data_IF_276342677286
#
_entry.id   IF_276342677286
#
_cell.length_a   1.000
_cell.length_b   1.000
_cell.length_c   1.000
_cell.angle_alpha   90.00
_cell.angle_beta   90.00
_cell.angle_gamma   90.00
#
_symmetry.space_group_name_H-M   'P 1'
#
loop_
_entity.id
_entity.type
_entity.pdbx_description
1 polymer ?
#
# COMPACT_ATOMS: atom_id res chain seq x y z
N UNK A 1 -34.00 0.97 9.63
CA UNK A 1 -33.47 0.87 8.33
C UNK A 1 -32.35 0.59 9.07
N UNK A 2 -32.01 -1.09 9.40
CA UNK A 2 -31.29 -1.15 10.12
C UNK A 2 -30.57 -2.81 9.55
N UNK A 3 -31.76 -3.46 8.81
CA UNK A 3 -31.81 -5.06 8.43
C UNK A 3 -31.30 -5.09 6.99
N UNK A 4 -30.65 -3.94 6.33
CA UNK A 4 -30.07 -4.30 4.72
C UNK A 4 -28.46 -4.91 5.06
N UNK A 5 -27.89 -3.85 5.79
CA UNK A 5 -26.19 -3.70 6.79
C UNK A 5 -26.02 -5.16 7.34
N UNK A 6 -26.89 -5.45 8.13
CA UNK A 6 -26.77 -6.93 9.10
C UNK A 6 -26.59 -7.53 8.08
N UNK A 7 -27.91 -7.97 7.21
CA UNK A 7 -28.03 -9.11 6.45
C UNK A 7 -26.27 -9.05 5.63
N UNK A 8 -26.37 -8.22 4.92
CA UNK A 8 -24.69 -8.34 4.06
C UNK A 8 -23.47 -8.71 4.69
N UNK A 9 -23.03 -8.14 6.08
CA UNK A 9 -22.11 -8.86 7.11
C UNK A 9 -22.11 -10.24 7.02
N UNK A 10 -23.05 -11.33 7.71
CA UNK A 10 -23.51 -12.40 8.08
C UNK A 10 -22.88 -13.39 6.47
N UNK A 11 -23.48 -12.66 5.48
CA UNK A 11 -23.34 -13.67 4.23
C UNK A 11 -21.78 -13.47 3.74
N UNK A 12 -21.10 -12.35 3.98
CA UNK A 12 -20.03 -12.17 3.70
C UNK A 12 -19.16 -12.58 4.49
N UNK A 13 -19.31 -13.17 6.01
CA UNK A 13 -18.87 -14.17 6.75
C UNK A 13 -19.01 -15.72 6.16
N UNK A 14 -20.48 -16.14 5.93
CA UNK A 14 -20.67 -17.43 5.55
C UNK A 14 -19.80 -17.57 4.12
N UNK A 15 -19.55 -16.38 3.32
CA UNK A 15 -18.84 -16.70 2.13
C UNK A 15 -17.18 -16.55 2.24
N UNK A 16 -16.56 -15.95 3.54
CA UNK A 16 -15.23 -15.96 3.53
C UNK A 16 -14.58 -17.20 4.28
N UNK A 17 -15.75 -18.01 5.51
CA UNK A 17 -15.23 -18.80 5.88
C UNK A 17 -14.28 -20.26 5.21
N UNK A 18 -14.89 -20.98 3.84
CA UNK A 18 -14.60 -21.99 3.14
C UNK A 18 -13.55 -21.51 2.29
N UNK A 19 -13.09 -19.96 2.30
CA UNK A 19 -11.27 -19.14 1.23
C UNK A 19 -10.91 -19.18 2.77
N UNK A 20 -10.90 -18.94 3.97
CA UNK A 20 -9.97 -18.97 5.01
C UNK A 20 -8.10 -19.38 4.51
N UNK A 21 -8.51 -20.92 4.17
CA UNK A 21 -7.20 -21.50 3.48
C UNK A 21 -6.58 -21.09 2.67
N UNK A 22 -7.20 -20.08 1.46
CA UNK A 22 -6.87 -19.23 0.17
C UNK A 22 -6.43 -18.10 1.12
N UNK A 23 -7.04 -17.14 1.68
CA UNK A 23 -6.20 -16.16 2.63
C UNK A 23 -5.04 -16.24 2.76
N UNK A 24 -4.97 -17.53 3.80
CA UNK A 24 -3.98 -17.28 4.33
C UNK A 24 -2.14 -17.52 3.41
N UNK A 25 -3.18 -18.89 2.72
CA UNK A 25 -2.04 -19.24 1.22
C UNK A 25 -1.48 -17.67 0.44
N UNK A 26 -2.14 -16.78 0.44
CA UNK A 26 -1.94 -15.67 0.02
C UNK A 26 -0.95 -15.16 0.47
N UNK A 27 -1.01 -14.94 1.77
CA UNK A 27 0.43 -14.79 2.43
C UNK A 27 1.69 -15.62 2.60
N UNK A 28 1.73 -16.44 2.24
CA UNK A 28 2.83 -17.55 1.63
C UNK A 28 3.48 -17.33 0.60
N UNK A 29 4.71 -17.53 0.57
CA UNK A 29 6.08 -17.90 -0.62
C UNK A 29 5.03 -18.70 -1.70
N UNK A 30 5.33 -18.17 -3.06
CA UNK A 30 5.01 -18.39 -4.17
C UNK A 30 3.19 -18.78 -3.78
N UNK A 31 2.78 -17.57 -3.16
CA UNK A 31 1.37 -17.45 -3.32
C UNK A 31 0.50 -17.52 -4.52
N UNK A 32 -0.99 -17.68 -5.39
CA UNK A 32 -0.91 -17.63 -6.71
C UNK A 32 -1.27 -16.14 -7.18
N UNK A 33 -1.22 -15.19 -6.19
CA UNK A 33 -1.45 -13.63 -6.59
C UNK A 33 0.06 -12.91 -5.46
N UNK A 34 0.76 -12.40 -6.31
CA UNK A 34 1.74 -11.83 -5.63
C UNK A 34 1.28 -10.89 -4.58
N UNK A 35 2.90 -10.26 -4.05
CA UNK A 35 2.02 -9.47 -2.61
C UNK A 35 1.78 -7.90 -2.99
N UNK A 36 2.10 -7.70 -4.62
CA UNK A 36 1.43 -6.19 -5.00
C UNK A 36 0.34 -6.25 -5.34
N UNK A 37 0.08 -7.08 -6.35
CA UNK A 37 -1.19 -7.45 -6.56
C UNK A 37 -2.07 -7.30 -5.66
N UNK A 38 -2.00 -8.43 -4.21
CA UNK A 38 -2.89 -8.81 -3.58
C UNK A 38 -2.85 -7.02 -2.38
N UNK A 39 -2.08 -6.70 -2.36
CA UNK A 39 -2.21 -5.19 -1.34
C UNK A 39 -3.48 -4.42 -2.45
N UNK A 40 -2.70 -4.19 -4.02
CA UNK A 40 -3.61 -3.30 -4.98
C UNK A 40 -5.10 -4.15 -4.94
N UNK A 41 -5.72 -5.22 -4.89
CA UNK A 41 -7.05 -5.89 -4.62
C UNK A 41 -7.45 -5.22 -3.55
N UNK A 42 -6.69 -5.56 -1.92
CA UNK A 42 -7.12 -5.10 -0.89
C UNK A 42 -7.55 -3.63 -0.79
N UNK A 43 -6.92 -2.81 -1.25
CA UNK A 43 -6.81 -1.57 -1.08
C UNK A 43 -8.02 -0.90 -2.49
N UNK A 44 -8.73 -0.92 -3.20
CA UNK A 44 -9.94 -1.28 -3.95
C UNK A 44 -10.94 -1.64 -3.78
N UNK A 45 -10.95 -3.35 -2.82
CA UNK A 45 -11.75 -3.49 -1.86
C UNK A 45 -12.25 -2.92 -0.79
N UNK A 46 -11.62 -2.58 0.03
CA UNK A 46 -11.82 -1.60 0.58
C UNK A 46 -12.32 0.41 0.11
N UNK A 47 -11.99 0.88 -0.97
CA UNK A 47 -12.50 2.06 -1.52
C UNK A 47 -14.13 1.34 -1.82
N UNK A 48 -14.34 0.16 -2.49
CA UNK A 48 -15.49 -0.19 -3.21
C UNK A 48 -16.17 -0.31 -1.38
N UNK A 49 -16.06 -0.95 -0.55
CA UNK A 49 -16.37 -1.16 0.49
C UNK A 49 -16.73 0.08 1.31
N UNK A 50 -16.40 1.35 0.71
CA UNK A 50 -16.24 2.92 1.99
C UNK A 50 -15.77 2.78 2.83
N UNK A 51 -14.80 1.94 3.27
CA UNK A 51 -13.72 2.11 4.27
C UNK A 51 -12.26 2.68 4.23
N UNK A 52 -12.24 3.89 3.78
CA UNK A 52 -11.13 4.77 3.13
C UNK A 52 -10.25 4.80 4.32
N UNK A 53 -10.14 4.75 5.81
CA UNK A 53 -9.12 3.78 6.70
C UNK A 53 -7.73 2.75 6.13
N UNK A 54 -8.75 1.70 6.21
CA UNK A 54 -8.32 0.38 5.21
C UNK A 54 -7.78 0.89 4.49
N UNK A 55 -8.77 1.19 3.41
CA UNK A 55 -7.84 1.85 1.68
C UNK A 55 -6.65 2.33 2.39
N UNK A 56 -6.49 3.54 3.11
CA UNK A 56 -5.00 4.34 2.87
C UNK A 56 -3.96 3.18 4.07
N UNK A 57 -4.12 1.89 4.53
CA UNK A 57 -3.15 1.06 5.41
C UNK A 57 -2.77 -0.19 3.73
N UNK A 58 -3.57 -0.48 3.14
CA UNK A 58 -3.31 -1.58 1.73
C UNK A 58 -2.26 -0.64 1.02
N UNK A 59 -3.10 1.06 0.78
CA UNK A 59 -2.31 1.66 -0.02
C UNK A 59 -0.33 1.91 0.64
N UNK A 60 -0.85 1.97 1.70
CA UNK A 60 0.70 2.27 2.27
C UNK A 60 1.76 1.24 2.18
N UNK A 61 1.12 -0.20 2.28
CA UNK A 61 1.44 -1.76 1.87
C UNK A 61 1.57 -1.63 0.68
N UNK A 62 1.44 -1.60 -0.28
CA UNK A 62 1.85 -1.38 -2.03
C UNK A 62 2.23 -0.62 -1.75
N UNK A 63 3.30 0.91 -1.23
CA UNK A 63 3.72 1.46 -1.58
C UNK A 63 4.94 1.41 -1.06
N UNK A 64 5.06 0.32 0.50
CA UNK A 64 6.16 -0.46 0.41
C UNK A 64 6.33 -0.98 -0.31
N UNK A 65 5.99 -1.86 -1.22
CA UNK A 65 6.37 -3.02 -1.84
C UNK A 65 6.90 -2.19 -3.54
N UNK A 66 6.89 -1.12 -3.97
CA UNK A 66 7.82 -0.37 -4.64
C UNK A 66 7.03 -0.10 -5.90
N UNK A 67 7.70 0.39 -6.80
CA UNK A 67 7.23 0.25 -8.04
C UNK A 67 6.46 -0.92 -9.06
N UNK A 68 5.95 -0.36 -9.91
CA UNK A 68 5.80 -1.50 -10.90
C UNK A 68 4.36 -1.16 -11.49
N UNK A 69 4.74 -2.06 -12.82
CA UNK A 69 3.70 -1.41 -14.49
C UNK A 69 2.61 -2.28 -14.20
N UNK A 70 1.07 -1.54 -14.17
CA UNK A 70 0.07 -2.02 -14.14
C UNK A 70 -0.17 -2.67 -15.30
N UNK A 71 -0.69 -3.82 -15.56
CA UNK A 71 -1.02 -4.29 -16.56
C UNK A 71 -2.50 -4.35 -17.01
N UNK A 72 -2.83 -4.50 -18.32
CA UNK A 72 -4.23 -4.43 -18.93
C UNK A 72 -4.95 -5.45 -18.02
N UNK A 73 -4.42 -7.04 -17.65
CA UNK A 73 -4.97 -7.83 -16.56
C UNK A 73 -5.14 -7.23 -15.48
N UNK A 74 -4.48 -6.20 -14.75
CA UNK A 74 -5.11 -5.96 -13.56
C UNK A 74 -6.21 -5.00 -13.50
N UNK A 75 -6.09 -3.69 -14.62
CA UNK A 75 -7.47 -3.03 -15.02
C UNK A 75 -8.50 -3.57 -14.66
N UNK A 76 -8.82 -5.39 -15.46
CA UNK A 76 -9.40 -6.16 -15.74
C UNK A 76 -9.84 -6.78 -13.97
N UNK A 77 -9.22 -7.06 -13.48
CA UNK A 77 -9.24 -7.60 -11.86
C UNK A 77 -9.63 -6.61 -10.93
N UNK A 78 -9.20 -5.52 -11.63
CA UNK A 78 -9.60 -4.61 -10.38
C UNK A 78 -11.50 -4.24 -10.89
N UNK A 79 -11.43 -3.96 -12.00
CA UNK A 79 -12.79 -4.15 -12.42
C UNK A 79 -13.91 -4.82 -11.83
N UNK A 80 -13.24 -6.23 -11.75
CA UNK A 80 -14.16 -7.49 -11.42
C UNK A 80 -14.43 -7.26 -9.96
N UNK A 81 -13.20 -6.95 -9.17
CA UNK A 81 -13.07 -6.79 -7.68
C UNK A 81 -14.24 -5.66 -7.14
N UNK A 82 -14.55 -4.27 -8.17
CA UNK A 82 -15.29 -3.64 -7.71
C UNK A 82 -17.28 -4.16 -8.01
N UNK A 83 -16.98 -4.67 -9.13
CA UNK A 83 -18.09 -5.38 -9.43
C UNK A 83 -18.65 -6.44 -8.12
N UNK A 84 -17.75 -7.35 -7.60
CA UNK A 84 -17.94 -8.05 -6.71
C UNK A 84 -18.10 -7.92 -5.48
N UNK A 85 -17.68 -7.07 -4.70
CA UNK A 85 -17.90 -5.96 -3.91
C UNK A 85 -19.61 -5.36 -3.61
N UNK A 86 -20.01 -4.98 -4.65
CA UNK A 86 -21.51 -4.71 -5.17
C UNK A 86 -22.67 -5.89 -4.64
N UNK A 87 -21.89 -6.68 -5.71
CA UNK A 87 -22.87 -8.55 -5.76
C UNK A 87 -22.24 -9.67 -5.39
N UNK A 88 -22.08 -10.09 -4.15
CA UNK A 88 -22.08 -11.07 -3.23
C UNK A 88 -21.88 -12.49 -4.04
N UNK A 89 -22.96 -12.36 -4.84
CA UNK A 89 -23.18 -13.76 -6.04
C UNK A 89 -21.77 -13.96 -6.66
N UNK A 90 -20.95 -12.93 -7.14
CA UNK A 90 -19.93 -13.09 -7.66
C UNK A 90 -18.46 -14.01 -7.59
N UNK A 91 -18.20 -14.15 -6.70
CA UNK A 91 -17.45 -14.74 -5.48
C UNK A 91 -17.05 -16.43 -5.80
N UNK A 92 -17.88 -16.83 -6.88
CA UNK A 92 -16.99 -18.28 -7.89
C UNK A 92 -16.11 -18.03 -8.63
N UNK A 93 -15.56 -16.46 -8.95
CA UNK A 93 -14.89 -16.19 -9.90
C UNK A 93 -15.38 -16.16 -11.48
N UNK A 94 -16.24 -16.13 -11.81
CA UNK A 94 -17.01 -16.01 -13.13
C UNK A 94 -16.67 -14.56 -13.33
N UNK A 95 -16.76 -14.37 -14.71
CA UNK A 95 -16.07 -12.90 -15.33
C UNK A 95 -14.56 -12.50 -14.45
N UNK A 96 -13.85 -13.55 -13.80
CA UNK A 96 -11.73 -13.06 -14.33
C UNK A 96 -12.08 -13.09 -15.56
N UNK A 97 -10.32 -12.59 -15.79
CA UNK A 97 -9.90 -12.52 -17.19
C UNK A 97 -9.27 -14.05 -17.31
N UNK A 98 -9.37 -14.76 -18.00
CA UNK A 98 -9.03 -16.05 -18.63
C UNK A 98 -7.74 -16.31 -18.65
N UNK A 99 -6.84 -15.55 -18.64
CA UNK A 99 -4.86 -15.11 -18.27
C UNK A 99 -4.76 -15.61 -17.11
N UNK A 100 -5.88 -15.30 -16.19
CA UNK A 100 -5.74 -15.67 -14.44
C UNK A 100 -5.93 -17.51 -14.62
N UNK A 101 -4.99 -18.08 -13.89
CA UNK A 101 -5.01 -19.37 -13.32
C UNK A 101 -5.68 -19.08 -12.57
N UNK A 102 -6.46 -21.09 -12.37
CA UNK A 102 -7.81 -21.06 -11.52
C UNK A 102 -7.59 -20.67 -9.85
N UNK A 103 -5.91 -20.92 -9.73
CA UNK A 103 -5.62 -20.45 -8.45
C UNK A 103 -5.28 -18.73 -8.28
N UNK A 104 -5.12 -18.20 -8.87
CA UNK A 104 -5.32 -16.64 -9.05
C UNK A 104 -6.72 -16.21 -8.84
N UNK A 105 -7.52 -17.06 -9.74
CA UNK A 105 -8.97 -16.32 -9.36
C UNK A 105 -9.47 -16.52 -8.14
N UNK A 106 -9.68 -18.06 -7.21
CA UNK A 106 -9.31 -18.55 -5.93
C UNK A 106 -8.96 -17.51 -5.04
N UNK A 107 -7.31 -17.14 -5.29
CA UNK A 107 -7.16 -16.31 -4.43
C UNK A 107 -7.66 -14.76 -4.62
N UNK A 108 -7.99 -14.01 -5.23
CA UNK A 108 -8.53 -13.01 -5.95
C UNK A 108 -10.22 -12.68 -4.93
N UNK A 109 -11.08 -13.98 -5.48
CA UNK A 109 -12.12 -14.25 -4.44
C UNK A 109 -12.35 -14.07 -3.52
N UNK A 110 -11.01 -14.98 -2.59
CA UNK A 110 -10.90 -14.94 -1.58
C UNK A 110 -10.14 -13.78 -0.61
N UNK A 111 -9.54 -12.86 -1.35
CA UNK A 111 -9.08 -11.83 -0.82
C UNK A 111 -10.50 -10.36 -0.46
N UNK A 112 -11.39 -10.54 -1.50
CA UNK A 112 -12.46 -9.86 -2.03
C UNK A 112 -13.55 -10.06 -0.42
N UNK A 113 -13.56 -11.43 -0.14
CA UNK A 113 -14.03 -11.67 0.42
C UNK A 113 -14.16 -11.60 2.13
N UNK A 114 -12.37 -11.94 2.47
CA UNK A 114 -11.66 -11.26 3.60
C UNK A 114 -11.22 -9.23 3.70
N UNK A 115 -11.44 -8.86 2.39
CA UNK A 115 -11.78 -7.24 2.42
C UNK A 115 -12.55 -6.71 2.83
N UNK A 116 -13.60 -7.25 2.07
CA UNK A 116 -15.01 -6.85 2.84
C UNK A 116 -15.88 -6.71 4.43
N UNK A 117 -15.24 -8.32 4.92
CA UNK A 117 -15.36 -8.50 6.36
C UNK A 117 -14.79 -7.61 6.92
N UNK A 118 -13.46 -7.48 6.31
CA UNK A 118 -12.08 -6.58 6.97
C UNK A 118 -13.03 -5.11 7.12
N UNK A 119 -13.44 -4.48 6.29
CA UNK A 119 -13.76 -3.08 6.14
C UNK A 119 -15.48 -2.95 7.28
N UNK A 120 -15.63 -4.43 6.97
CA UNK A 120 -17.28 -4.21 7.94
C UNK A 120 -16.79 -4.44 9.27
N UNK A 121 -16.16 -5.32 9.79
CA UNK A 121 -15.39 -4.95 11.09
C UNK A 121 -14.85 -3.55 11.28
N UNK A 122 -14.09 -3.16 10.46
CA UNK A 122 -13.30 -1.67 10.89
C UNK A 122 -14.29 -0.96 11.35
N UNK A 123 -15.09 -0.83 10.07
CA UNK A 123 -16.23 0.41 10.97
C UNK A 123 -17.05 0.31 12.36
N UNK A 124 -17.56 -0.95 12.39
CA UNK A 124 -18.23 -1.93 13.80
C UNK A 124 -17.48 -1.16 14.77
N UNK A 125 -16.10 -1.65 14.40
CA UNK A 125 -15.17 -1.31 15.88
C UNK A 125 -15.16 0.35 15.68
N UNK A 126 -15.22 1.27 14.96
CA UNK A 126 -14.94 2.93 14.75
C UNK A 126 -16.52 2.81 15.42
N UNK A 127 -17.27 2.27 15.21
CA UNK A 127 -18.83 3.17 15.56
C UNK A 127 -19.24 2.38 16.96
N UNK A 128 -18.25 1.39 17.36
CA UNK A 128 -18.72 0.84 18.94
C UNK A 128 -17.92 1.75 19.65
N UNK A 129 -16.33 2.47 19.36
CA UNK A 129 -15.81 3.26 20.24
C UNK A 129 -16.04 4.31 20.24
N UNK A 130 -17.09 5.20 18.94
CA UNK A 130 -18.03 6.52 19.56
C UNK A 130 -18.94 6.14 20.21
N UNK A 131 -19.46 5.04 20.09
CA UNK A 131 -20.49 4.71 21.51
C UNK A 131 -20.09 4.89 23.01
N UNK A 132 -18.95 3.93 23.28
CA UNK A 132 -18.19 4.03 24.14
C UNK A 132 -17.84 5.20 24.81
N UNK A 133 -17.08 5.97 23.67
CA UNK A 133 -16.72 7.71 24.12
C UNK A 133 -18.18 9.02 24.27
N UNK A 134 -19.62 8.16 24.35
CA UNK A 134 -20.14 9.04 23.88
C UNK A 134 -20.53 9.88 23.08
N UNK A 135 -20.11 9.67 22.21
CA UNK A 135 -19.90 10.47 20.55
C UNK A 135 -21.38 9.92 19.65
N UNK A 136 -22.06 8.61 20.28
CA UNK A 136 -22.95 8.50 19.76
C UNK A 136 -23.97 7.11 20.86
N UNK A 137 -25.31 7.48 20.08
CA UNK A 137 -26.22 7.18 20.81
C UNK A 137 -26.09 5.59 21.19
N UNK A 138 -26.32 5.24 22.83
CA UNK A 138 -25.45 3.53 23.33
C UNK A 138 -27.00 2.80 23.85
N UNK A 139 -27.62 2.53 22.31
CA UNK A 139 -28.27 1.83 21.90
C UNK A 139 -28.52 0.17 22.51
N UNK A 140 -28.38 -0.80 23.28
CA UNK A 140 -28.38 -1.64 23.99
C UNK A 140 -27.83 -3.14 22.65
N UNK A 141 -28.42 -3.06 22.00
CA UNK A 141 -28.97 -3.91 20.69
C UNK A 141 -27.61 -3.61 19.46
N UNK A 142 -27.63 -2.12 19.30
CA UNK A 142 -26.78 -1.76 18.30
C UNK A 142 -25.05 -1.91 19.01
N UNK A 143 -25.10 -1.81 20.19
CA UNK A 143 -23.92 -2.55 20.76
C UNK A 143 -23.30 -3.76 21.20
N UNK A 144 -24.46 -4.66 21.01
CA UNK A 144 -24.54 -6.36 21.06
C UNK A 144 -24.04 -6.36 19.40
N UNK A 145 -24.83 -5.99 18.59
CA UNK A 145 -24.23 -6.14 16.91
C UNK A 145 -22.90 -6.14 17.18
N UNK A 146 -22.47 -4.48 17.08
CA UNK A 146 -20.78 -4.20 16.75
C UNK A 146 -20.23 -5.40 17.33
N UNK A 147 -20.47 -5.74 18.98
CA UNK A 147 -19.29 -6.25 19.64
C UNK A 147 -19.30 -7.64 18.65
N UNK A 148 -20.49 -8.14 18.17
CA UNK A 148 -20.97 -9.72 17.31
C UNK A 148 -19.85 -9.23 16.25
N UNK A 149 -19.97 -8.21 15.66
CA UNK A 149 -19.45 -7.83 14.65
C UNK A 149 -17.57 -7.72 14.72
N UNK A 150 -17.50 -7.14 15.87
CA UNK A 150 -15.84 -7.24 16.15
C UNK A 150 -15.30 -8.65 16.80
N UNK A 151 -16.21 -8.98 17.34
CA UNK A 151 -15.67 -10.60 17.88
C UNK A 151 -15.39 -11.68 16.82
N UNK A 152 -16.39 -11.57 16.05
CA UNK A 152 -16.15 -12.28 14.39
C UNK A 152 -14.96 -11.85 13.58
N UNK A 153 -14.60 -10.47 13.12
CA UNK A 153 -14.27 -10.35 12.57
C UNK A 153 -12.60 -9.93 12.99
N UNK A 154 -12.57 -9.10 14.53
CA UNK A 154 -11.30 -9.86 14.82
C UNK A 154 -10.24 -10.12 14.76
N UNK A 155 -9.90 -11.75 14.91
CA UNK A 155 -9.19 -12.76 14.58
C UNK A 155 -8.49 -12.86 13.38
N UNK A 156 -9.56 -12.08 12.37
CA UNK A 156 -8.98 -11.98 11.17
C UNK A 156 -8.85 -10.69 10.39
N UNK A 157 -8.52 -9.78 10.97
CA UNK A 157 -7.89 -8.16 10.92
C UNK A 157 -7.27 -7.61 11.95
N UNK A 158 -7.13 -8.51 13.23
CA UNK A 158 -6.31 -7.89 13.81
C UNK A 158 -4.42 -8.07 13.98
N UNK A 159 -3.98 -9.05 13.11
CA UNK A 159 -3.02 -9.29 12.99
C UNK A 159 -2.33 -8.04 11.84
N UNK A 160 -3.13 -7.74 10.43
CA UNK A 160 -3.24 -6.82 9.32
C UNK A 160 -3.15 -5.34 10.08
N UNK A 161 -4.30 -5.23 10.97
CA UNK A 161 -3.86 -4.00 11.59
C UNK A 161 -3.29 -3.34 12.89
N UNK A 162 -2.51 -4.73 13.63
CA UNK A 162 -1.61 -4.81 14.39
C UNK A 162 -0.21 -4.43 13.47
N UNK A 163 0.02 -4.80 12.49
CA UNK A 163 1.50 -4.62 11.56
C UNK A 163 1.03 -3.12 10.72
N UNK A 164 0.23 -3.07 10.73
CA UNK A 164 -0.70 -1.47 9.94
C UNK A 164 -0.27 0.07 11.26
N UNK A 165 -0.62 -0.50 12.58
CA UNK A 165 -0.74 0.30 13.46
C UNK A 165 0.98 0.35 13.91
N UNK A 166 1.65 -0.59 13.73
CA UNK A 166 2.80 -0.43 14.04
C UNK A 166 3.87 0.07 13.06
N UNK A 167 3.79 0.03 11.63
CA UNK A 167 3.92 0.93 10.84
C UNK A 167 4.13 2.21 10.61
N UNK A 168 2.36 2.33 10.79
CA UNK A 168 2.23 3.77 11.61
C UNK A 168 2.80 4.94 12.72
N UNK A 169 3.15 3.87 13.59
CA UNK A 169 4.22 3.91 15.09
C UNK A 169 5.21 4.40 14.58
N UNK A 170 5.92 3.03 13.66
CA UNK A 170 6.81 3.57 13.24
C UNK A 170 7.34 4.92 12.04
N UNK A 171 6.18 5.16 11.32
CA UNK A 171 6.27 6.64 10.36
C UNK A 171 6.54 7.32 11.17
N UNK A 172 5.31 7.44 12.22
CA UNK A 172 5.43 8.63 13.26
C UNK A 172 6.54 8.96 14.21
N UNK A 173 7.14 8.10 14.58
CA UNK A 173 8.45 7.67 14.98
C UNK A 173 9.85 8.30 14.12
N UNK A 174 9.71 7.90 12.85
CA UNK A 174 10.77 8.17 12.24
C UNK A 174 11.05 9.90 11.91
N UNK A 175 12.09 9.91 11.73
CA UNK A 175 12.72 11.60 11.68
C UNK A 175 12.14 11.96 10.24
N UNK A 176 12.04 13.41 10.38
CA UNK A 176 11.77 14.22 9.27
C UNK A 176 12.70 13.87 8.39
N UNK A 177 12.07 13.70 7.10
CA UNK A 177 13.23 13.42 5.34
C UNK A 177 14.08 14.94 5.73
N UNK A 178 14.97 14.07 5.07
CA UNK A 178 16.45 15.03 5.14
C UNK A 178 16.36 15.61 4.18
N UNK A 179 16.13 17.55 4.04
CA UNK A 179 16.44 18.27 2.71
C UNK A 179 17.39 17.49 1.83
N UNK A 180 17.43 17.79 0.62
CA UNK A 180 18.84 17.17 -0.31
C UNK A 180 18.69 18.54 -0.77
N UNK A 181 20.67 18.32 -0.14
CA UNK A 181 21.36 19.68 -1.00
C UNK A 181 22.03 19.06 -2.18
N UNK A 182 22.03 20.02 -2.99
CA UNK A 182 22.06 20.07 -4.31
C UNK A 182 23.30 21.52 -4.53
N UNK A 183 24.12 20.74 -5.36
CA UNK A 183 25.30 21.20 -5.72
C UNK A 183 25.39 22.70 -5.97
N UNK A 184 26.61 23.65 -5.79
CA UNK A 184 26.37 25.00 -7.26
C UNK A 184 26.05 25.07 -8.30
N UNK A 185 27.10 24.06 -9.07
CA UNK A 185 26.90 24.12 -10.36
C UNK A 185 26.20 22.43 -10.88
N UNK A 186 24.76 22.37 -10.36
CA UNK A 186 24.36 21.03 -10.96
C UNK A 186 23.93 20.46 -12.40
N UNK A 187 24.58 19.70 -12.70
CA UNK A 187 24.63 18.62 -14.31
C UNK A 187 23.28 18.68 -14.01
N UNK A 188 22.56 18.36 -15.46
CA UNK A 188 21.27 17.82 -15.44
C UNK A 188 20.88 16.29 -14.32
N UNK A 189 21.72 15.78 -15.02
CA UNK A 189 21.33 14.39 -13.64
C UNK A 189 21.39 14.71 -12.50
N UNK A 190 22.62 15.51 -11.78
CA UNK A 190 22.32 16.12 -9.78
C UNK A 190 21.09 16.58 -9.97
N UNK A 191 20.10 17.29 -10.84
CA UNK A 191 18.74 18.04 -10.87
C UNK A 191 17.81 16.91 -10.16
N UNK A 192 18.34 15.98 -11.52
CA UNK A 192 16.75 14.60 -11.60
C UNK A 192 17.29 13.99 -9.81
N UNK A 193 18.38 13.61 -9.99
CA UNK A 193 18.90 13.03 -8.50
C UNK A 193 17.98 13.45 -7.69
N UNK A 194 18.55 15.16 -7.87
CA UNK A 194 17.67 15.94 -6.44
C UNK A 194 16.28 15.81 -6.26
N UNK A 195 15.51 15.53 -7.81
CA UNK A 195 14.37 15.84 -7.15
C UNK A 195 13.61 14.02 -6.75
N UNK A 196 14.41 13.21 -7.32
CA UNK A 196 13.74 11.34 -7.33
C UNK A 196 14.08 11.29 -6.09
N UNK A 197 15.26 12.03 -5.12
CA UNK A 197 15.69 10.65 -4.03
C UNK A 197 14.92 11.29 -2.56
N UNK A 198 13.93 12.18 -2.31
CA UNK A 198 13.08 12.80 -1.39
C UNK A 198 12.01 11.58 -1.51
N UNK A 199 11.50 10.68 -2.96
CA UNK A 199 10.41 9.66 -2.97
C UNK A 199 11.14 8.20 -2.93
N UNK A 200 12.78 8.24 -2.87
CA UNK A 200 13.25 6.99 -2.45
C UNK A 200 13.61 6.91 -0.85
N UNK A 201 13.90 8.49 -0.72
CA UNK A 201 14.32 8.11 1.10
C UNK A 201 13.52 8.79 1.86
N UNK A 202 12.18 9.16 1.05
CA UNK A 202 11.01 9.52 2.31
C UNK A 202 10.34 8.61 3.26
N UNK A 203 10.71 7.38 2.78
CA UNK A 203 9.72 6.34 3.65
C UNK A 203 10.44 6.31 4.81
N UNK A 204 9.41 5.59 5.72
CA UNK A 204 10.43 5.69 7.28
C UNK A 204 11.81 5.10 7.48
N UNK A 205 11.33 3.82 6.63
CA UNK A 205 12.75 3.42 6.38
C UNK A 205 14.16 4.21 6.17
N UNK A 206 13.88 4.88 4.98
CA UNK A 206 14.87 5.85 4.39
C UNK A 206 15.09 6.85 5.07
N UNK A 207 13.90 7.51 5.76
CA UNK A 207 14.35 8.54 7.03
C UNK A 207 15.26 8.12 8.00
N UNK A 208 14.63 7.19 8.44
CA UNK A 208 15.63 6.28 9.73
C UNK A 208 17.14 6.23 9.38
N UNK A 209 17.41 5.74 8.22
CA UNK A 209 18.51 4.92 7.45
C UNK A 209 19.87 6.20 7.19
N UNK A 210 19.03 7.10 6.29
CA UNK A 210 19.83 8.94 6.75
C UNK A 210 20.46 9.44 8.11
N UNK A 211 19.07 9.04 8.89
CA UNK A 211 19.30 10.13 10.06
C UNK A 211 20.62 9.39 10.93
N UNK A 212 20.38 7.97 11.14
CA UNK A 212 21.14 6.90 12.00
C UNK A 212 22.30 6.31 11.43
N UNK A 213 22.26 6.69 9.94
CA UNK A 213 23.87 6.67 9.51
C UNK A 213 25.43 6.88 9.97
N UNK A 214 26.02 6.77 10.86
CA UNK A 214 27.49 7.21 11.62
C UNK A 214 28.16 8.23 10.59
N UNK A 215 28.23 7.54 8.83
CA UNK A 215 29.24 7.73 8.46
C UNK A 215 28.13 8.72 7.09
N UNK A 216 28.85 9.11 6.20
CA UNK A 216 28.08 9.31 4.87
C UNK A 216 28.67 8.36 3.75
N UNK A 217 27.67 8.03 3.11
CA UNK A 217 28.11 6.96 2.10
C UNK A 217 28.27 7.65 0.89
N UNK A 218 28.80 7.81 -0.21
CA UNK A 218 29.12 8.08 -1.16
C UNK A 218 28.63 7.24 -2.30
N UNK A 219 28.12 7.11 -3.00
CA UNK A 219 27.40 6.26 -4.21
C UNK A 219 26.90 7.61 -5.37
N UNK A 220 28.12 6.93 -6.63
CA UNK A 220 28.45 7.76 -7.94
C UNK A 220 27.41 7.08 -8.49
N UNK A 221 26.43 7.89 -9.33
CA UNK A 221 25.89 7.31 -10.95
C UNK A 221 25.77 8.25 -11.88
N UNK A 222 26.10 7.42 -12.92
CA UNK A 222 26.64 7.31 -14.17
C UNK A 222 25.46 7.19 -15.02
N UNK A 223 25.27 8.27 -16.28
CA UNK A 223 24.75 8.00 -17.18
C UNK A 223 25.18 8.75 -18.15
N UNK A 224 25.76 7.94 -19.18
CA UNK A 224 26.71 8.43 -20.17
C UNK A 224 27.87 9.30 -20.05
N UNK A 225 28.02 10.48 -20.59
CA UNK A 225 28.68 11.34 -20.29
C UNK A 225 29.06 11.78 -19.07
N UNK A 226 27.45 12.18 -18.31
CA UNK A 226 27.30 13.04 -17.15
C UNK A 226 27.49 11.98 -15.90
N UNK A 227 27.98 12.04 -14.83
CA UNK A 227 28.10 11.49 -13.49
C UNK A 227 27.47 12.69 -12.58
N UNK A 228 26.94 12.06 -11.22
CA UNK A 228 26.93 12.33 -9.95
C UNK A 228 27.05 11.74 -8.93
N UNK A 229 27.32 12.04 -7.94
CA UNK A 229 27.48 11.38 -6.45
C UNK A 229 26.54 12.25 -5.23
N UNK A 230 25.71 10.96 -4.88
CA UNK A 230 24.24 10.75 -4.08
C UNK A 230 25.38 10.67 -2.61
N UNK A 231 25.48 11.63 -2.03
CA UNK A 231 25.95 11.14 -0.80
C UNK A 231 24.98 11.28 0.76
N UNK A 232 24.81 10.12 1.14
CA UNK A 232 23.71 9.82 2.34
C UNK A 232 24.35 9.45 3.43
N UNK A 233 23.91 10.17 4.31
CA UNK A 233 23.99 9.96 6.05
C UNK A 233 24.42 11.00 7.10
N UNK A 234 24.59 10.82 7.91
CA UNK A 234 24.57 11.94 9.09
C UNK A 234 23.32 12.73 9.24
N UNK A 235 21.72 11.96 8.73
CA UNK A 235 20.71 13.06 8.85
C UNK A 235 21.01 14.22 7.80
N UNK A 236 21.60 13.69 6.50
CA UNK A 236 22.11 14.68 4.98
C UNK A 236 21.74 14.04 4.14
N UNK A 237 21.12 14.28 3.16
CA UNK A 237 21.51 13.92 1.56
C UNK A 237 21.83 15.14 0.84
N UNK A 238 22.86 14.47 0.32
CA UNK A 238 24.06 15.59 -0.84
C UNK A 238 23.89 15.13 -2.39
N UNK A 239 23.50 16.02 -3.27
CA UNK A 239 23.99 15.53 -4.36
C UNK A 239 24.98 16.16 -5.20
N UNK A 240 25.88 15.91 -5.25
CA UNK A 240 27.32 16.31 -6.13
C UNK A 240 27.47 16.17 -7.02
N UNK A 241 28.37 17.53 -7.87
CA UNK A 241 28.11 17.35 -9.78
C UNK A 241 29.35 16.02 -9.41
N UNK A 242 29.38 15.29 -10.50
CA UNK A 242 30.25 14.60 -10.76
C UNK A 242 31.24 13.33 -10.32
N UNK A 243 31.90 12.30 -10.57
CA UNK A 243 32.05 11.04 -9.50
C UNK A 243 33.18 11.51 -8.68
N UNK A 244 32.48 11.50 -7.12
CA UNK A 244 34.02 11.84 -6.44
C UNK A 244 34.95 10.62 -6.33
N UNK A 245 36.23 10.79 -5.94
CA UNK A 245 37.10 9.51 -6.14
C UNK A 245 37.12 9.09 -4.54
N UNK A 246 36.20 9.03 -3.68
CA UNK A 246 35.62 8.35 -2.56
C UNK A 246 34.40 7.65 -2.20
N UNK A 247 33.81 7.19 -3.67
CA UNK A 247 33.11 6.32 -4.07
C UNK A 247 32.79 5.27 -3.19
N UNK A 248 32.10 4.70 -2.79
CA UNK A 248 31.93 3.14 -2.75
C UNK A 248 31.39 2.34 -3.55
N UNK A 249 30.49 2.76 -4.21
CA UNK A 249 29.78 2.42 -5.47
C UNK A 249 29.51 3.34 -6.23
N UNK A 250 29.25 2.43 -7.14
CA UNK A 250 28.97 3.09 -9.26
C UNK A 250 27.82 2.77 -9.81
N UNK A 251 26.50 2.86 -9.58
CA UNK A 251 25.43 2.94 -10.59
C UNK A 251 25.73 3.07 -11.86
N UNK A 252 25.82 2.33 -12.93
CA UNK A 252 26.73 2.77 -14.61
C UNK A 252 24.73 2.01 -14.69
N UNK A 253 24.60 2.69 -15.55
CA UNK A 253 22.79 2.77 -16.37
C UNK A 253 22.52 3.87 -17.08
N UNK A 254 21.60 3.60 -17.86
CA UNK A 254 20.93 5.00 -19.19
C UNK A 254 19.79 5.52 -17.87
N UNK A 255 19.52 6.69 -17.50
CA UNK A 255 18.92 7.48 -16.37
C UNK A 255 17.14 6.78 -17.08
N UNK A 256 17.10 6.57 -18.38
CA UNK A 256 15.47 5.78 -18.32
C UNK A 256 14.99 5.04 -17.72
N UNK A 257 15.98 3.89 -17.02
CA UNK A 257 14.70 3.51 -16.03
C UNK A 257 14.74 4.01 -14.53
N UNK A 258 15.66 4.65 -14.28
CA UNK A 258 15.56 5.62 -13.28
C UNK A 258 14.28 6.76 -13.20
N UNK A 259 14.04 7.41 -14.25
CA UNK A 259 13.03 7.89 -15.01
C UNK A 259 11.69 7.42 -14.94
N UNK A 260 11.82 6.09 -15.22
CA UNK A 260 10.47 5.36 -15.22
C UNK A 260 10.13 5.12 -14.29
N UNK A 261 11.02 4.97 -13.07
CA UNK A 261 10.67 4.79 -11.67
C UNK A 261 9.67 5.97 -11.16
N UNK A 262 10.59 7.16 -11.25
CA UNK A 262 10.10 8.06 -11.04
C UNK A 262 8.77 9.15 -11.97
N UNK A 263 8.78 8.66 -13.17
CA UNK A 263 7.51 9.30 -13.82
C UNK A 263 5.99 8.33 -12.84
N UNK A 264 6.10 6.69 -12.74
CA UNK A 264 5.39 6.12 -12.51
C UNK A 264 4.63 7.09 -11.29
N UNK A 265 5.26 8.11 -10.43
CA UNK A 265 5.02 8.42 -9.17
C UNK A 265 4.26 9.89 -9.93
N UNK A 266 4.45 10.39 -11.30
CA UNK A 266 4.03 11.72 -10.94
C UNK A 266 2.43 11.40 -11.99
N UNK A 267 2.74 9.74 -13.05
CA UNK A 267 1.14 9.44 -13.28
C UNK A 267 0.25 9.24 -12.80
N UNK A 268 0.90 8.82 -11.41
CA UNK A 268 0.02 8.21 -9.95
C UNK A 268 -0.26 9.66 -9.08
N UNK A 269 0.29 10.57 -9.15
CA UNK A 269 -0.37 11.86 -8.66
C UNK A 269 -1.17 12.52 -9.59
N UNK A 270 -1.20 12.81 -11.05
CA UNK A 270 -2.30 13.04 -11.82
C UNK A 270 -3.38 12.51 -12.13
N UNK A 271 -3.35 11.15 -11.77
CA UNK A 271 -4.15 10.41 -11.74
C UNK A 271 -5.22 10.27 -10.60
N UNK A 272 -5.02 10.47 -9.44
CA UNK A 272 -5.27 10.52 -7.67
C UNK A 272 -5.69 12.70 -7.99
N UNK A 273 -5.23 13.38 -8.58
CA UNK A 273 -5.97 14.76 -8.96
C UNK A 273 -7.41 14.77 -9.37
N UNK A 274 -7.58 13.69 -10.79
CA UNK A 274 -8.39 13.54 -11.68
C UNK A 274 -9.54 12.71 -11.06
N UNK A 275 -9.63 12.22 -10.14
CA UNK A 275 -10.84 11.51 -9.38
C UNK A 275 -11.03 12.18 -7.86
N UNK A 276 -10.70 13.27 -8.15
CA UNK A 276 -11.22 14.22 -6.83
C UNK A 276 -12.58 15.59 -7.35
N UNK A 277 -12.26 15.28 -8.91
CA UNK A 277 -13.22 16.16 -9.38
C UNK A 277 -14.27 15.07 -10.05
#
# INVERSE_FOLDING_TARGET
MSTSEETSFGQWVIALVPRMGTVVRCHLPGAPVDARRRELVSTVVAGAAGNAALGRIHAQWHDLLGPAELTELDDEILAWVVAAVAEIGALDGSGLPDECSPAARRAVAALVAHGVVAAATADRAGSLADRLAGRRSRAPLAVAADVAACAVGAPLTLPTAAVGALLGAIGRLAPEPAAVEVDVEPNLLTLLLAETLPTWLGSAWGRTLVARLPVEVPVAVRSGLSGATVRVGRGRVRVVNGIADDVWALFDGEIDALLRAGSHHLTRELRAARLRR
#
